data_IF_721761283057
#
_entry.id   IF_721761283057
#
_cell.length_a   1.000
_cell.length_b   1.000
_cell.length_c   1.000
_cell.angle_alpha   90.00
_cell.angle_beta   90.00
_cell.angle_gamma   90.00
#
_symmetry.space_group_name_H-M   'P 1'
#
loop_
_entity.id
_entity.type
_entity.pdbx_description
1 polymer ?
#
# COMPACT_ATOMS: atom_id res chain seq x y z
N UNK A 1 30.32 38.97 -37.85
CA UNK A 1 29.89 37.81 -38.27
C UNK A 1 28.76 38.03 -37.16
N UNK A 2 27.51 37.94 -37.57
CA UNK A 2 26.67 38.05 -37.04
C UNK A 2 25.78 38.03 -35.55
N UNK A 3 26.96 38.26 -34.55
CA UNK A 3 26.12 38.22 -33.21
C UNK A 3 25.04 38.79 -32.82
N UNK A 4 24.52 39.76 -33.18
CA UNK A 4 23.41 40.06 -32.99
C UNK A 4 22.19 38.97 -33.86
N UNK A 5 22.50 38.16 -34.60
CA UNK A 5 21.57 37.62 -35.27
C UNK A 5 21.49 36.21 -34.50
N UNK A 6 22.75 35.47 -33.83
CA UNK A 6 22.56 34.42 -32.90
C UNK A 6 21.75 34.59 -31.13
N UNK A 7 22.30 35.91 -30.63
CA UNK A 7 21.76 36.32 -29.41
C UNK A 7 19.93 36.64 -29.59
N UNK A 8 19.49 36.99 -30.80
CA UNK A 8 18.28 36.93 -31.20
C UNK A 8 17.06 35.86 -31.65
N UNK A 9 18.30 35.05 -32.09
CA UNK A 9 17.49 33.47 -32.49
C UNK A 9 17.82 32.86 -30.91
N UNK A 10 19.04 33.18 -29.81
CA UNK A 10 18.88 32.66 -28.45
C UNK A 10 17.61 32.81 -27.47
N UNK A 11 17.29 34.23 -27.79
CA UNK A 11 16.03 34.79 -27.24
C UNK A 11 14.69 34.32 -27.64
N UNK A 12 14.50 34.52 -28.59
CA UNK A 12 13.40 33.82 -29.46
C UNK A 12 12.94 32.05 -28.94
N UNK A 13 14.58 31.29 -29.09
CA UNK A 13 14.08 29.35 -28.59
C UNK A 13 14.06 29.79 -27.42
N UNK A 14 14.81 30.68 -26.52
CA UNK A 14 14.31 30.61 -24.39
C UNK A 14 12.75 31.02 -24.87
N UNK A 15 12.49 32.21 -25.55
CA UNK A 15 10.93 32.22 -25.14
C UNK A 15 10.21 31.40 -25.51
N UNK A 16 10.15 30.59 -26.43
CA UNK A 16 9.49 29.36 -27.16
C UNK A 16 9.47 28.27 -26.17
N UNK A 17 10.85 27.86 -25.43
CA UNK A 17 10.94 27.31 -24.22
C UNK A 17 10.76 27.52 -23.09
N UNK A 18 9.96 28.76 -22.67
CA UNK A 18 9.23 29.19 -21.88
C UNK A 18 7.77 29.19 -21.97
N UNK A 19 7.52 29.81 -23.03
CA UNK A 19 5.61 29.31 -23.10
C UNK A 19 5.67 28.29 -23.60
N UNK A 20 6.34 26.87 -24.17
CA UNK A 20 6.22 25.66 -24.08
C UNK A 20 5.90 25.06 -22.49
N UNK A 21 6.88 25.67 -21.30
CA UNK A 21 7.20 25.09 -20.09
C UNK A 21 5.49 25.82 -19.41
N UNK A 22 5.29 26.89 -19.85
CA UNK A 22 4.09 27.39 -19.01
C UNK A 22 3.12 26.77 -19.71
N UNK A 23 2.51 26.21 -20.91
CA UNK A 23 1.50 25.25 -21.25
C UNK A 23 1.29 24.51 -20.90
N UNK A 24 2.41 23.53 -20.83
CA UNK A 24 2.51 22.19 -19.96
C UNK A 24 2.74 22.54 -18.76
N UNK A 25 2.63 24.00 -18.20
CA UNK A 25 2.67 23.73 -16.51
C UNK A 25 1.04 24.07 -16.31
N UNK A 26 0.68 24.46 -17.15
CA UNK A 26 -0.60 24.91 -17.06
C UNK A 26 -1.62 23.75 -17.34
N UNK A 27 -1.13 22.96 -18.53
CA UNK A 27 -2.11 21.90 -19.17
C UNK A 27 -1.69 20.88 -17.87
N UNK A 28 -0.29 21.02 -17.10
CA UNK A 28 -0.62 19.76 -15.73
C UNK A 28 -1.19 20.34 -14.69
N UNK A 29 -1.07 21.57 -14.36
CA UNK A 29 -2.65 22.43 -13.68
C UNK A 29 -4.13 22.14 -14.28
N UNK A 30 -4.47 21.59 -15.78
CA UNK A 30 -5.46 21.65 -16.69
C UNK A 30 -5.92 20.35 -16.83
N UNK A 31 -5.14 19.63 -16.59
CA UNK A 31 -5.69 17.79 -16.77
C UNK A 31 -5.33 17.14 -15.38
N UNK A 32 -5.10 18.24 -14.14
CA UNK A 32 -5.27 17.77 -12.76
C UNK A 32 -6.72 18.61 -12.73
N UNK A 33 -7.55 19.32 -13.49
CA UNK A 33 -8.53 20.28 -13.02
C UNK A 33 -9.50 20.02 -13.98
N UNK A 34 -10.46 18.70 -13.91
CA UNK A 34 -11.49 18.39 -14.33
C UNK A 34 -12.47 19.41 -13.39
N UNK A 35 -12.46 20.94 -13.61
CA UNK A 35 -13.22 21.91 -13.61
C UNK A 35 -14.70 21.99 -14.20
N UNK A 36 -15.29 21.09 -13.96
CA UNK A 36 -16.78 20.86 -14.36
C UNK A 36 -17.41 21.41 -13.50
N UNK A 37 -17.29 22.97 -14.28
CA UNK A 37 -18.17 23.91 -13.55
C UNK A 37 -20.23 23.63 -13.77
N UNK A 38 -20.45 22.56 -12.78
CA UNK A 38 -22.03 22.14 -13.24
C UNK A 38 -21.81 21.16 -11.60
N UNK A 39 -22.44 21.55 -10.58
CA UNK A 39 -23.01 21.07 -9.71
C UNK A 39 -24.35 20.46 -10.31
N UNK A 40 -23.83 19.19 -10.85
CA UNK A 40 -24.44 17.69 -10.88
C UNK A 40 -23.07 16.74 -10.77
N UNK A 41 -22.65 16.72 -9.54
CA UNK A 41 -22.13 15.54 -8.77
C UNK A 41 -23.15 14.52 -9.40
N UNK A 42 -23.14 13.41 -10.52
CA UNK A 42 -24.34 12.34 -10.91
C UNK A 42 -24.15 11.76 -9.64
N UNK A 43 -25.36 11.96 -8.84
CA UNK A 43 -25.40 11.12 -7.70
C UNK A 43 -25.69 9.71 -8.16
N UNK A 44 -24.59 9.04 -8.28
CA UNK A 44 -24.62 7.24 -8.40
C UNK A 44 -25.69 6.74 -7.44
N UNK A 45 -25.91 7.26 -6.59
CA UNK A 45 -26.59 6.20 -5.69
C UNK A 45 -27.78 6.01 -5.93
N UNK A 46 -28.68 6.33 -6.91
CA UNK A 46 -29.78 5.54 -7.67
C UNK A 46 -29.20 4.71 -8.57
N UNK A 47 -27.85 4.30 -8.73
CA UNK A 47 -27.67 3.97 -10.24
C UNK A 47 -27.20 2.98 -9.64
N UNK A 48 -26.30 2.59 -8.33
CA UNK A 48 -25.92 1.57 -7.28
C UNK A 48 -27.11 1.31 -6.49
N UNK A 49 -28.07 2.06 -6.27
CA UNK A 49 -29.21 0.76 -5.87
C UNK A 49 -29.99 -0.01 -6.43
N UNK A 50 -30.06 0.46 -8.12
CA UNK A 50 -30.86 0.06 -9.09
C UNK A 50 -29.92 -1.64 -9.63
N UNK A 51 -28.58 -1.50 -8.95
CA UNK A 51 -27.40 -2.35 -9.00
C UNK A 51 -27.71 -3.72 -7.54
N UNK A 52 -28.81 -3.14 -6.53
CA UNK A 52 -28.36 -3.53 -5.76
C UNK A 52 -27.11 -3.90 -4.73
N UNK A 53 -26.33 -3.17 -5.03
CA UNK A 53 -25.44 -2.18 -4.46
C UNK A 53 -26.03 -1.46 -2.91
N UNK A 54 -25.28 -1.93 -1.64
CA UNK A 54 -25.46 -1.77 -0.31
C UNK A 54 -24.61 -0.50 -0.34
N UNK A 55 -24.70 0.43 0.51
CA UNK A 55 -23.97 1.64 0.40
C UNK A 55 -23.68 1.91 1.77
N UNK A 56 -22.60 2.15 2.70
CA UNK A 56 -22.34 2.95 3.62
C UNK A 56 -23.20 4.22 4.20
N UNK A 57 -23.03 4.68 5.50
CA UNK A 57 -23.14 6.29 5.42
C UNK A 57 -22.06 7.11 5.56
N UNK A 58 -21.54 7.64 4.31
CA UNK A 58 -20.62 8.39 4.39
C UNK A 58 -20.05 9.81 4.98
N UNK A 59 -19.04 10.05 5.68
CA UNK A 59 -18.48 11.56 6.37
C UNK A 59 -18.72 12.55 4.99
N UNK A 60 -19.68 13.56 5.41
CA UNK A 60 -19.25 14.61 4.42
C UNK A 60 -18.02 15.49 4.90
N UNK A 61 -16.93 15.59 5.47
CA UNK A 61 -15.99 15.96 5.73
C UNK A 61 -15.00 16.05 5.17
N UNK A 62 -13.92 16.82 4.49
CA UNK A 62 -12.81 17.12 4.02
C UNK A 62 -11.66 16.55 4.82
N UNK A 63 -10.91 15.56 4.66
CA UNK A 63 -9.57 15.74 5.40
C UNK A 63 -8.65 16.50 4.74
N UNK A 64 -7.64 16.76 5.47
CA UNK A 64 -6.28 17.16 5.36
C UNK A 64 -5.19 16.52 5.43
N UNK A 65 -4.29 15.61 4.95
CA UNK A 65 -3.22 14.88 4.94
C UNK A 65 -2.05 14.33 4.40
N UNK A 66 -0.81 14.53 5.39
CA UNK A 66 0.03 14.58 4.43
C UNK A 66 0.97 13.24 4.32
N UNK A 67 1.58 13.52 3.22
CA UNK A 67 2.87 12.35 3.08
C UNK A 67 3.84 11.89 4.47
N UNK A 68 3.91 10.17 4.09
CA UNK A 68 4.78 10.18 5.86
C UNK A 68 6.20 9.50 4.94
N UNK A 69 6.70 9.64 5.51
CA UNK A 69 8.42 8.57 5.56
C UNK A 69 9.03 7.63 6.60
N UNK A 70 9.16 6.42 5.75
CA UNK A 70 9.93 5.53 6.84
C UNK A 70 11.40 5.37 6.30
N UNK A 71 12.37 4.99 7.28
CA UNK A 71 13.84 4.66 6.71
C UNK A 71 13.95 3.41 6.62
N UNK A 72 14.77 2.92 5.52
CA UNK A 72 14.78 1.57 5.92
C UNK A 72 15.44 0.76 7.07
N UNK A 73 15.37 -0.45 7.99
CA UNK A 73 15.60 -0.80 9.07
C UNK A 73 15.76 -1.92 8.92
N UNK A 74 16.68 -2.41 9.74
CA UNK A 74 16.10 -4.45 10.21
C UNK A 74 15.71 -4.50 11.49
N UNK A 75 15.27 -3.57 12.13
CA UNK A 75 14.85 -3.02 13.53
C UNK A 75 13.88 -4.65 14.25
N UNK A 76 13.42 -4.98 13.08
CA UNK A 76 12.50 -6.82 13.72
C UNK A 76 13.99 -7.72 14.15
N UNK A 77 14.78 -8.04 12.97
CA UNK A 77 16.01 -8.87 12.96
C UNK A 77 16.90 -8.22 14.16
N UNK A 78 16.87 -6.95 14.34
CA UNK A 78 17.77 -6.72 15.73
C UNK A 78 17.18 -6.86 16.98
N UNK A 79 15.97 -6.60 17.05
CA UNK A 79 15.86 -6.93 18.22
C UNK A 79 14.98 -8.28 18.71
N UNK A 80 15.11 -9.78 17.65
CA UNK A 80 14.02 -10.51 17.56
C UNK A 80 14.57 -11.21 18.95
N UNK A 81 15.99 -11.03 19.65
CA UNK A 81 16.40 -11.99 20.88
C UNK A 81 15.62 -11.52 22.07
N UNK A 82 14.76 -10.49 21.69
CA UNK A 82 13.97 -9.93 23.16
C UNK A 82 12.96 -10.70 23.11
N UNK A 83 12.48 -11.69 22.06
CA UNK A 83 11.36 -12.48 21.98
C UNK A 83 11.77 -13.98 22.80
N UNK A 84 11.13 -14.16 24.23
CA UNK A 84 11.67 -15.09 24.80
C UNK A 84 10.27 -16.21 24.39
N UNK A 85 10.29 -17.42 24.25
CA UNK A 85 9.65 -18.42 24.51
C UNK A 85 8.70 -19.00 23.15
N UNK A 86 9.16 -19.12 21.82
CA UNK A 86 8.96 -18.76 20.45
C UNK A 86 9.32 -19.42 19.25
N UNK A 87 9.07 -20.25 18.60
CA UNK A 87 9.61 -20.87 17.62
C UNK A 87 9.76 -20.13 16.12
N UNK A 88 11.14 -19.99 15.82
CA UNK A 88 11.06 -18.76 15.03
C UNK A 88 10.96 -19.36 13.81
N UNK A 89 10.48 -18.47 12.40
CA UNK A 89 11.07 -18.70 11.43
C UNK A 89 10.99 -17.02 10.68
N UNK A 90 12.29 -16.74 9.98
CA UNK A 90 12.77 -15.47 10.06
C UNK A 90 13.01 -15.58 8.08
N UNK A 91 12.38 -15.16 7.35
CA UNK A 91 12.35 -15.11 5.86
C UNK A 91 13.68 -14.30 5.88
N UNK A 92 14.67 -15.36 4.97
CA UNK A 92 16.40 -14.82 4.48
C UNK A 92 16.61 -13.32 4.22
N UNK A 93 15.53 -12.72 4.01
CA UNK A 93 15.39 -10.86 3.99
C UNK A 93 15.00 -10.49 5.06
N UNK A 94 14.76 -11.04 6.28
CA UNK A 94 14.82 -10.13 7.66
C UNK A 94 13.32 -8.81 7.46
N UNK A 95 12.80 -9.27 6.84
CA UNK A 95 11.49 -8.22 6.73
C UNK A 95 10.05 -9.13 7.18
N UNK A 96 10.54 -10.65 7.05
CA UNK A 96 8.75 -11.20 7.77
C UNK A 96 9.34 -11.64 9.29
N UNK A 97 8.97 -11.30 10.41
CA UNK A 97 8.95 -12.06 11.32
C UNK A 97 7.84 -13.22 11.54
N UNK A 98 7.81 -14.44 11.45
CA UNK A 98 6.81 -15.58 11.34
C UNK A 98 7.25 -16.45 13.32
N UNK A 99 6.22 -16.54 13.95
CA UNK A 99 6.06 -17.30 15.45
C UNK A 99 4.92 -18.00 14.98
N UNK A 100 5.08 -19.25 16.16
CA UNK A 100 4.34 -20.37 16.29
C UNK A 100 3.91 -20.49 18.14
N UNK A 101 2.36 -20.02 17.93
CA UNK A 101 2.25 -19.61 19.62
C UNK A 101 2.60 -21.30 20.83
N UNK A 102 3.45 -21.40 21.98
CA UNK A 102 2.86 -22.22 22.17
C UNK A 102 1.86 -22.71 23.08
N UNK A 103 1.33 -21.54 23.59
CA UNK A 103 -0.36 -21.05 24.21
C UNK A 103 -1.18 -20.64 23.20
N UNK A 104 -1.79 -22.02 22.34
CA UNK A 104 -2.97 -20.67 21.47
C UNK A 104 -3.95 -19.71 21.95
N UNK A 105 -4.50 -18.82 21.34
CA UNK A 105 -5.47 -17.51 22.17
C UNK A 105 -6.81 -17.99 21.49
N UNK A 106 -7.54 -18.47 22.48
CA UNK A 106 -8.80 -18.94 22.34
C UNK A 106 -9.35 -17.85 22.18
N UNK A 107 -10.47 -17.62 20.99
CA UNK A 107 -11.28 -16.52 20.79
C UNK A 107 -13.34 -17.61 20.89
N UNK A 108 -14.07 -15.78 21.12
CA UNK A 108 -15.20 -16.43 20.68
C UNK A 108 -15.58 -17.13 19.47
N UNK A 109 -16.45 -18.09 19.81
CA UNK A 109 -16.99 -19.41 18.52
C UNK A 109 -18.43 -18.34 17.50
N UNK A 110 -18.39 -16.91 17.87
CA UNK A 110 -19.22 -15.70 17.35
C UNK A 110 -18.42 -15.92 15.92
N UNK A 111 -19.60 -15.82 14.72
CA UNK A 111 -19.49 -15.32 13.69
C UNK A 111 -18.05 -14.36 13.31
N UNK A 112 -18.57 -12.76 13.82
CA UNK A 112 -17.70 -11.73 13.96
C UNK A 112 -16.87 -11.75 15.36
N UNK A 113 -15.87 -11.12 15.50
CA UNK A 113 -14.91 -10.97 17.10
C UNK A 113 -15.61 -9.73 17.57
N UNK A 114 -15.48 -10.45 18.98
CA UNK A 114 -16.61 -10.08 19.93
C UNK A 114 -15.20 -8.70 20.24
N UNK A 115 -15.74 -7.61 21.20
CA UNK A 115 -15.15 -6.74 21.80
C UNK A 115 -13.97 -7.35 22.40
N UNK A 116 -14.32 -8.50 23.40
CA UNK A 116 -13.84 -8.88 24.39
C UNK A 116 -12.67 -9.98 24.05
N UNK A 117 -12.73 -10.12 22.36
CA UNK A 117 -11.87 -10.77 21.94
C UNK A 117 -10.69 -10.14 21.40
N UNK A 118 -11.34 -8.54 20.77
CA UNK A 118 -10.30 -7.19 20.05
C UNK A 118 -9.34 -6.73 21.47
N UNK A 119 -9.55 -7.16 22.87
CA UNK A 119 -9.35 -6.52 24.16
C UNK A 119 -8.29 -7.93 24.32
N UNK A 120 -8.64 -9.34 24.46
CA UNK A 120 -7.62 -9.97 24.67
C UNK A 120 -6.00 -9.87 23.40
N UNK A 121 -6.78 -9.73 22.54
CA UNK A 121 -5.60 -9.69 21.02
C UNK A 121 -4.72 -8.49 21.46
N UNK A 122 -5.70 -7.01 21.50
CA UNK A 122 -4.82 -6.07 22.00
C UNK A 122 -4.18 -6.24 23.39
N UNK A 123 -4.28 -7.06 24.12
CA UNK A 123 -3.18 -7.17 25.18
C UNK A 123 -1.93 -8.32 24.81
N UNK A 124 -2.15 -8.90 24.02
CA UNK A 124 -1.17 -10.08 23.40
C UNK A 124 -0.18 -9.08 22.70
N UNK A 125 -0.78 -7.92 21.71
CA UNK A 125 0.04 -7.38 20.99
C UNK A 125 0.54 -6.22 21.75
N UNK A 126 0.50 -5.91 22.46
CA UNK A 126 1.13 -5.13 23.67
C UNK A 126 1.46 -5.50 24.89
N UNK A 127 1.86 -6.69 24.46
CA UNK A 127 2.68 -7.59 25.37
C UNK A 127 4.28 -7.69 24.97
N UNK A 128 5.48 -8.42 25.93
CA UNK A 128 6.55 -8.24 25.24
C UNK A 128 7.06 -9.79 24.18
N UNK A 129 5.79 -10.31 23.46
CA UNK A 129 5.29 -11.54 23.22
C UNK A 129 5.53 -10.74 21.10
N UNK A 130 5.20 -9.88 21.29
CA UNK A 130 5.52 -8.81 19.98
C UNK A 130 6.35 -7.93 19.88
N UNK A 131 6.69 -7.48 18.85
CA UNK A 131 7.70 -6.20 18.79
C UNK A 131 7.33 -5.28 18.35
N UNK A 132 7.53 -4.17 18.85
CA UNK A 132 7.13 -2.79 18.64
C UNK A 132 4.95 -3.04 18.44
N UNK A 133 4.33 -3.70 19.06
CA UNK A 133 3.46 -4.11 18.84
C UNK A 133 2.60 -2.88 19.84
N UNK A 134 2.50 -2.13 20.05
CA UNK A 134 2.20 -0.52 20.45
C UNK A 134 1.81 0.61 19.38
N UNK A 135 2.55 0.22 18.50
CA UNK A 135 2.51 0.88 17.36
C UNK A 135 1.69 -0.25 16.16
N UNK A 136 1.10 -0.72 16.73
CA UNK A 136 -0.33 -1.60 15.63
C UNK A 136 -1.68 -1.25 16.55
N UNK A 137 -2.87 -1.42 15.75
CA UNK A 137 -4.32 -1.47 15.98
C UNK A 137 -4.85 -2.47 14.94
N UNK A 138 -5.81 -2.69 15.53
CA UNK A 138 -7.10 -3.55 15.04
C UNK A 138 -7.82 -3.02 13.38
N UNK A 139 -7.29 -3.76 12.59
CA UNK A 139 -7.85 -2.86 11.19
C UNK A 139 -8.90 -3.79 11.09
N UNK A 140 -9.10 -5.24 10.68
CA UNK A 140 -9.93 -6.06 9.84
C UNK A 140 -9.81 -7.60 10.55
N UNK A 141 -11.17 -8.17 10.33
CA UNK A 141 -11.29 -9.96 10.53
C UNK A 141 -11.67 -10.24 9.24
N UNK A 142 -10.85 -11.13 8.29
CA UNK A 142 -11.18 -12.15 7.43
C UNK A 142 -11.47 -13.36 7.63
N UNK A 143 -13.07 -13.76 7.70
CA UNK A 143 -12.85 -15.01 8.16
C UNK A 143 -12.83 -16.01 7.01
N UNK A 144 -12.67 -15.79 5.43
CA UNK A 144 -12.78 -17.01 4.83
C UNK A 144 -11.43 -17.30 4.62
N UNK A 145 -9.94 -16.21 5.13
CA UNK A 145 -9.17 -16.78 5.13
C UNK A 145 -8.63 -17.24 6.77
N UNK A 146 -9.56 -17.13 7.67
CA UNK A 146 -9.07 -17.42 9.00
C UNK A 146 -7.89 -16.68 9.52
N UNK A 147 -8.38 -15.36 9.08
CA UNK A 147 -6.90 -14.17 9.22
C UNK A 147 -7.80 -12.65 10.35
N UNK A 148 -6.46 -12.47 11.36
CA UNK A 148 -7.06 -11.26 11.95
C UNK A 148 -6.10 -10.47 11.97
N UNK A 149 -6.21 -9.03 11.07
CA UNK A 149 -4.67 -8.20 10.82
C UNK A 149 -4.68 -6.69 11.97
N UNK A 150 -3.87 -6.36 12.35
CA UNK A 150 -3.41 -5.28 12.78
C UNK A 150 -2.53 -4.52 11.94
N UNK A 151 -2.98 -3.09 11.43
CA UNK A 151 -1.90 -2.46 10.83
C UNK A 151 -1.17 -1.46 11.77
N UNK A 152 0.54 -1.05 11.13
CA UNK A 152 0.93 -0.02 12.04
C UNK A 152 -0.08 1.31 11.84
N UNK A 153 0.46 2.32 12.92
CA UNK A 153 -0.42 3.66 13.01
C UNK A 153 0.55 4.69 12.57
N UNK A 154 0.31 5.90 11.59
CA UNK A 154 1.51 6.21 10.95
C UNK A 154 0.81 7.75 11.39
N UNK A 155 0.67 8.51 11.82
CA UNK A 155 0.15 9.62 12.00
C UNK A 155 -1.36 9.68 12.49
N UNK A 156 -1.51 8.32 13.30
CA UNK A 156 -2.98 8.60 13.35
C UNK A 156 -3.58 8.04 12.61
N UNK A 157 -3.40 6.94 11.33
CA UNK A 157 -3.51 6.67 10.13
C UNK A 157 -2.95 5.42 10.02
N UNK A 158 -3.93 4.34 9.53
CA UNK A 158 -3.45 2.78 9.49
C UNK A 158 -2.23 2.77 7.93
N UNK A 159 -1.74 2.01 8.24
CA UNK A 159 -0.78 1.74 7.22
C UNK A 159 -1.48 0.34 6.28
N UNK A 160 -2.13 0.35 4.97
CA UNK A 160 -3.28 -0.75 4.55
C UNK A 160 -3.11 -1.55 3.45
N UNK A 161 -1.01 -1.12 3.08
CA UNK A 161 -0.94 -1.98 1.69
C UNK A 161 -0.27 -3.33 1.97
N UNK A 162 -0.42 -4.00 3.48
CA UNK A 162 0.42 -5.03 3.96
C UNK A 162 1.55 -4.59 4.22
N UNK A 163 2.39 -3.85 4.13
CA UNK A 163 4.20 -3.62 4.10
C UNK A 163 4.15 -3.13 5.84
N UNK A 164 3.38 -2.74 6.36
CA UNK A 164 3.58 -3.05 7.98
C UNK A 164 1.94 -3.52 8.24
N UNK A 165 2.19 -4.50 9.05
CA UNK A 165 0.96 -5.43 9.55
C UNK A 165 1.22 -6.59 10.71
N UNK A 166 0.81 -6.92 11.60
CA UNK A 166 0.97 -8.19 12.52
C UNK A 166 -0.92 -9.30 11.72
N UNK A 167 -0.17 -10.44 11.08
CA UNK A 167 -1.53 -10.70 10.68
C UNK A 167 -1.63 -12.12 11.75
N UNK A 168 -2.65 -12.26 12.86
CA UNK A 168 -2.80 -13.30 13.27
C UNK A 168 -3.19 -14.58 12.34
N UNK A 169 -3.18 -16.05 12.66
CA UNK A 169 -3.74 -16.97 12.19
C UNK A 169 -4.55 -17.95 12.80
N UNK A 170 -5.56 -18.24 12.41
CA UNK A 170 -6.48 -18.45 13.05
C UNK A 170 -6.79 -20.27 12.85
N UNK A 171 -6.83 -21.01 13.58
CA UNK A 171 -7.28 -22.69 12.94
C UNK A 171 -8.62 -22.95 13.09
N UNK A 172 -9.24 -24.18 12.89
CA UNK A 172 -10.54 -24.22 12.92
C UNK A 172 -11.52 -24.21 14.23
N UNK A 173 -10.86 -23.84 15.26
CA UNK A 173 -11.61 -23.66 16.42
C UNK A 173 -11.30 -22.46 16.83
N UNK A 174 -11.32 -21.13 15.91
CA UNK A 174 -10.63 -19.83 16.59
C UNK A 174 -9.59 -19.72 17.46
N UNK A 175 -8.58 -20.45 17.25
CA UNK A 175 -7.67 -20.00 18.26
C UNK A 175 -6.12 -19.67 16.98
N UNK A 176 -6.31 -18.78 17.62
CA UNK A 176 -4.88 -18.30 17.57
C UNK A 176 -3.50 -18.91 17.24
N UNK A 177 -2.89 -19.31 16.81
CA UNK A 177 -2.21 -20.18 16.63
C UNK A 177 -0.41 -19.88 16.42
N UNK A 178 -0.65 -18.95 15.24
CA UNK A 178 0.27 -18.58 14.64
C UNK A 178 0.10 -16.51 14.42
N UNK A 179 1.44 -16.41 14.07
CA UNK A 179 1.64 -14.82 13.44
C UNK A 179 2.98 -14.66 12.42
N UNK A 180 2.36 -13.30 11.79
CA UNK A 180 3.31 -12.92 10.55
C UNK A 180 3.55 -11.61 11.21
N UNK A 181 4.70 -10.66 11.45
CA UNK A 181 4.96 -9.54 11.21
C UNK A 181 5.86 -8.61 10.64
N UNK A 182 4.97 -7.68 9.95
CA UNK A 182 6.17 -6.82 9.19
C UNK A 182 6.23 -5.32 9.67
N UNK A 183 7.19 -5.04 9.99
CA UNK A 183 7.12 -2.86 10.32
C UNK A 183 8.15 -2.17 9.58
N UNK A 184 7.45 -1.28 9.29
CA UNK A 184 8.33 -0.50 8.23
C UNK A 184 9.29 0.82 9.30
N UNK A 185 8.79 0.67 10.29
CA UNK A 185 10.16 1.88 11.18
C UNK A 185 9.18 2.60 11.51
N UNK A 186 10.15 3.67 12.58
CA UNK A 186 9.15 4.63 12.67
C UNK A 186 8.91 5.62 11.54
N UNK A 187 7.79 6.33 11.86
CA UNK A 187 7.40 7.39 10.62
C UNK A 187 7.54 8.51 10.63
N UNK A 188 8.09 9.13 9.64
CA UNK A 188 8.31 11.00 9.78
C UNK A 188 7.43 11.80 8.74
N UNK A 189 6.77 12.44 9.60
CA UNK A 189 5.50 13.38 8.45
C UNK A 189 6.60 14.10 7.50
N UNK A 190 6.33 14.25 5.62
CA UNK A 190 6.51 15.05 4.79
C UNK A 190 6.05 16.17 4.06
N UNK A 191 6.37 17.07 4.33
CA UNK A 191 5.54 18.42 3.93
C UNK A 191 3.99 18.72 4.73
N UNK A 192 3.62 19.66 3.95
CA UNK A 192 2.46 20.10 4.08
C UNK A 192 1.53 19.06 3.77
N UNK A 193 0.13 19.38 5.17
CA UNK A 193 -0.88 18.48 4.63
C UNK A 193 -2.01 18.89 3.34
N UNK A 194 -2.07 17.42 2.57
CA UNK A 194 -2.67 17.88 1.39
C UNK A 194 -4.66 17.90 1.36
N UNK A 195 -5.54 18.24 1.17
CA UNK A 195 -6.79 18.29 1.01
C UNK A 195 -7.06 16.93 0.37
N UNK A 196 -7.43 16.15 0.42
CA UNK A 196 -8.20 15.00 0.29
C UNK A 196 -9.72 14.61 -0.17
N UNK A 197 -10.15 13.93 -1.28
CA UNK A 197 -11.35 13.40 -1.75
C UNK A 197 -12.20 13.14 -0.94
N UNK A 198 -13.31 12.80 -0.65
CA UNK A 198 -14.47 12.40 0.52
C UNK A 198 -14.37 10.86 0.36
N UNK A 199 -14.94 10.34 1.24
CA UNK A 199 -15.05 9.10 1.20
C UNK A 199 -15.98 7.77 0.19
N UNK A 200 -17.37 9.18 -0.06
CA UNK A 200 -18.24 8.69 -0.88
C UNK A 200 -17.59 9.43 -2.42
N UNK A 201 -16.66 10.06 -3.08
CA UNK A 201 -16.25 10.59 -4.13
C UNK A 201 -15.24 9.03 -4.38
N UNK A 202 -14.30 8.20 -3.34
CA UNK A 202 -13.74 7.56 -3.87
C UNK A 202 -14.96 5.98 -4.04
N UNK A 203 -15.83 6.01 -3.62
CA UNK A 203 -16.78 5.29 -3.83
C UNK A 203 -17.67 5.51 -5.32
N UNK A 204 -17.80 6.78 -5.62
CA UNK A 204 -18.38 6.96 -7.03
C UNK A 204 -16.97 6.68 -8.11
N UNK A 205 -15.49 7.25 -7.58
CA UNK A 205 -14.50 6.86 -8.24
C UNK A 205 -14.77 5.29 -9.27
N UNK A 206 -14.69 4.63 -8.08
CA UNK A 206 -14.64 2.60 -8.18
C UNK A 206 -16.10 2.42 -8.82
N UNK A 207 -16.71 2.93 -8.83
CA UNK A 207 -18.42 2.57 -9.61
C UNK A 207 -18.23 2.80 -10.83
N UNK A 208 -17.71 4.18 -11.01
CA UNK A 208 -17.41 4.62 -12.19
C UNK A 208 -16.79 4.07 -13.36
N UNK A 209 -15.57 2.86 -12.85
CA UNK A 209 -14.89 2.34 -13.21
C UNK A 209 -14.94 1.03 -13.15
N UNK A 210 -16.13 0.50 -12.99
CA UNK A 210 -16.63 -0.75 -13.00
C UNK A 210 -15.96 -1.58 -11.71
N UNK A 211 -15.60 -1.39 -10.88
CA UNK A 211 -14.83 -2.10 -10.12
C UNK A 211 -15.51 -2.20 -8.33
N UNK A 212 -16.79 -1.76 -8.59
CA UNK A 212 -18.17 -2.40 -7.75
C UNK A 212 -18.64 -3.16 -8.77
N UNK A 213 -19.20 -5.03 -8.22
CA UNK A 213 -19.98 -5.21 -8.94
C UNK A 213 -21.59 -4.95 -8.49
N UNK A 214 -22.11 -5.45 -9.01
CA UNK A 214 -23.92 -5.20 -8.82
C UNK A 214 -23.68 -6.67 -7.63
N UNK A 215 -24.94 -6.66 -6.93
CA UNK A 215 -25.30 -7.52 -5.53
C UNK A 215 -24.33 -7.48 -4.78
N UNK A 216 -23.56 -6.22 -4.23
CA UNK A 216 -22.67 -6.27 -3.20
C UNK A 216 -22.55 -5.29 -2.22
N UNK A 217 -22.22 -5.55 -1.22
CA UNK A 217 -22.29 -4.26 -0.09
C UNK A 217 -20.77 -3.48 -0.30
N UNK A 218 -20.68 -2.27 0.29
CA UNK A 218 -19.87 -1.49 0.42
C UNK A 218 -19.76 -1.39 1.27
N UNK A 219 -18.86 -1.59 2.54
CA UNK A 219 -18.49 -1.25 3.67
C UNK A 219 -17.56 0.55 3.69
N UNK A 220 -17.66 0.51 4.47
CA UNK A 220 -17.49 2.38 5.33
C UNK A 220 -16.09 2.36 5.05
N UNK A 221 -15.76 3.05 3.36
CA UNK A 221 -14.02 3.53 3.45
C UNK A 221 -13.50 3.84 4.76
N UNK A 222 -12.28 3.59 5.02
CA UNK A 222 -11.26 3.53 5.60
C UNK A 222 -9.91 3.83 5.42
N UNK A 223 -9.89 5.42 5.90
CA UNK A 223 -8.77 6.22 5.16
C UNK A 223 -7.62 5.34 5.94
N UNK A 224 -6.28 5.37 5.23
CA UNK A 224 -4.88 4.34 5.17
C UNK A 224 -4.08 5.21 4.61
N UNK A 225 -2.79 5.04 4.76
CA UNK A 225 -1.50 4.68 3.48
C UNK A 225 -1.28 3.57 3.03
N UNK A 226 -0.46 4.13 1.51
CA UNK A 226 -0.12 3.24 1.01
C UNK A 226 0.64 3.58 0.58
N UNK A 227 2.29 2.75 0.08
CA UNK A 227 3.28 2.59 -0.54
C UNK A 227 3.55 3.43 -1.61
N UNK A 228 4.10 4.58 -2.23
CA UNK A 228 3.93 5.08 -3.39
C UNK A 228 5.81 5.21 -3.83
N UNK A 229 6.42 5.32 -2.90
CA UNK A 229 7.81 4.77 -3.14
C UNK A 229 8.63 3.86 -2.33
N UNK A 230 9.94 3.25 -3.35
CA UNK A 230 10.28 2.04 -2.41
C UNK A 230 11.41 2.31 -2.87
N UNK A 231 12.46 3.28 -2.30
CA UNK A 231 14.20 2.87 -2.22
C UNK A 231 15.04 2.65 -1.27
N UNK A 232 15.89 1.99 -1.55
CA UNK A 232 17.28 1.57 -0.60
C UNK A 232 17.15 2.43 0.74
N UNK A 233 17.20 3.33 0.85
CA UNK A 233 17.59 3.71 2.00
C UNK A 233 16.01 4.56 3.00
N UNK A 234 15.10 4.57 1.84
CA UNK A 234 13.63 5.33 2.63
C UNK A 234 12.35 4.56 2.21
N UNK A 235 11.34 5.41 2.11
CA UNK A 235 10.23 4.83 1.58
C UNK A 235 8.90 5.96 1.80
N UNK A 236 8.55 6.08 0.96
CA UNK A 236 7.33 6.99 0.92
C UNK A 236 5.87 6.42 0.97
N UNK A 237 5.07 7.16 1.71
CA UNK A 237 3.29 6.82 1.76
C UNK A 237 2.29 7.86 1.15
N UNK A 238 0.97 7.64 0.59
CA UNK A 238 0.48 8.53 0.34
C UNK A 238 -1.01 8.21 0.91
N UNK A 239 -1.53 8.91 1.16
CA UNK A 239 -2.87 8.74 1.93
C UNK A 239 -3.81 8.72 0.45
N UNK A 240 -4.23 6.83 1.26
CA UNK A 240 -5.40 6.25 0.17
C UNK A 240 -6.52 6.24 0.78
N UNK A 241 -7.85 6.11 0.31
CA UNK A 241 -9.06 5.20 0.86
C UNK A 241 -9.59 3.99 0.10
N UNK A 242 -9.18 2.95 1.48
CA UNK A 242 -9.31 1.48 1.38
C UNK A 242 -10.83 1.52 1.56
N UNK A 243 -11.37 0.46 0.74
CA UNK A 243 -12.73 0.24 0.49
C UNK A 243 -13.23 -1.22 0.47
N UNK A 244 -13.53 -1.68 1.21
CA UNK A 244 -13.89 -3.58 1.29
C UNK A 244 -15.29 -3.63 0.60
N UNK A 245 -15.73 -4.61 -0.09
CA UNK A 245 -16.42 -4.49 -1.16
C UNK A 245 -16.89 -6.23 -0.58
N UNK A 246 -17.86 -6.46 -0.08
CA UNK A 246 -18.32 -7.79 0.34
C UNK A 246 -19.57 -8.05 -0.81
N UNK A 247 -18.88 -9.64 -1.30
CA UNK A 247 -19.97 -10.28 -2.32
C UNK A 247 -20.20 -11.62 -1.24
N UNK A 248 -21.66 -12.34 -2.06
CA UNK A 248 -21.88 -13.47 -1.44
C UNK A 248 -20.69 -14.38 -1.11
N UNK A 249 -19.87 -14.52 -1.95
CA UNK A 249 -18.85 -15.70 -2.04
C UNK A 249 -17.35 -14.96 -1.40
N UNK A 250 -16.95 -13.80 -1.64
CA UNK A 250 -15.77 -13.51 -1.18
C UNK A 250 -15.53 -12.07 -0.69
N UNK A 251 -14.47 -11.33 -0.21
CA UNK A 251 -14.62 -9.87 0.21
C UNK A 251 -13.59 -9.50 -0.67
N UNK A 252 -13.53 -8.30 -1.23
CA UNK A 252 -12.74 -7.62 -2.40
C UNK A 252 -11.96 -5.99 -1.57
N UNK A 253 -10.45 -5.98 -1.77
CA UNK A 253 -10.30 -4.80 -0.90
C UNK A 253 -9.94 -3.93 -2.33
N UNK A 254 -10.42 -2.59 -2.40
CA UNK A 254 -10.10 -1.79 -3.63
C UNK A 254 -9.54 -0.33 -2.92
N UNK A 255 -8.65 0.07 -3.78
CA UNK A 255 -8.04 1.46 -2.94
C UNK A 255 -7.82 2.51 -4.28
N UNK A 256 -7.98 3.29 -3.59
CA UNK A 256 -8.22 5.02 -4.51
C UNK A 256 -7.46 5.87 -3.44
N UNK A 257 -6.31 6.65 -4.62
CA UNK A 257 -5.34 7.95 -3.98
C UNK A 257 -6.65 8.82 -3.40
N UNK A 258 -6.33 9.23 -2.35
CA UNK A 258 -7.02 10.08 -1.39
C UNK A 258 -7.21 11.19 -2.31
N UNK A 259 -5.90 11.82 -2.95
CA UNK A 259 -5.22 12.84 -3.02
C UNK A 259 -5.76 13.21 -4.35
N UNK A 260 -5.62 12.45 -5.29
CA UNK A 260 -5.98 12.28 -6.76
C UNK A 260 -6.89 11.71 -7.56
N UNK A 261 -7.55 10.79 -6.77
CA UNK A 261 -8.48 9.85 -6.78
C UNK A 261 -8.54 8.99 -8.19
N UNK A 262 -7.17 8.93 -7.94
CA UNK A 262 -6.91 7.38 -8.84
C UNK A 262 -7.28 5.78 -8.61
N UNK A 263 -7.31 5.03 -8.83
CA UNK A 263 -7.34 3.71 -8.46
C UNK A 263 -6.45 2.75 -8.59
N UNK A 264 -5.69 2.80 -7.30
CA UNK A 264 -4.66 2.06 -7.14
C UNK A 264 -4.72 0.41 -7.39
N UNK A 265 -4.03 0.02 -8.71
CA UNK A 265 -4.25 -1.38 -9.10
C UNK A 265 -2.85 -2.18 -8.08
N UNK A 266 -2.76 -3.16 -7.59
CA UNK A 266 -1.60 -4.18 -6.61
C UNK A 266 -0.51 -4.08 -7.29
N UNK A 267 -0.20 -3.62 -9.05
CA UNK A 267 1.47 -3.95 -9.50
C UNK A 267 1.94 -2.77 -10.09
N UNK A 268 1.76 -1.57 -9.63
CA UNK A 268 2.53 -0.12 -9.83
C UNK A 268 3.36 0.46 -8.69
N UNK A 269 4.32 0.06 -7.89
CA UNK A 269 5.65 0.06 -7.22
C UNK A 269 6.60 1.00 -9.00
N UNK A 270 6.61 2.15 -9.02
CA UNK A 270 8.03 2.78 -9.70
C UNK A 270 8.95 2.13 -9.12
N UNK A 271 9.53 1.38 -9.59
CA UNK A 271 10.83 0.91 -9.20
C UNK A 271 11.99 1.81 -10.06
N UNK A 272 12.41 3.28 -9.86
CA UNK A 272 12.99 4.08 -11.30
C UNK A 272 14.17 3.11 -11.09
N UNK A 273 14.23 2.93 -12.91
CA UNK A 273 15.03 2.26 -13.44
C UNK A 273 16.52 2.09 -13.03
N UNK A 274 17.72 1.40 -12.01
CA UNK A 274 19.02 1.70 -12.13
C UNK A 274 19.57 1.63 -13.66
N UNK A 275 19.93 2.41 -13.74
CA UNK A 275 21.02 2.50 -15.05
C UNK A 275 22.26 1.72 -15.33
N UNK A 276 21.62 0.19 -16.02
CA UNK A 276 23.12 -0.51 -16.54
C UNK A 276 24.53 -0.21 -16.88
N UNK A 277 25.60 -0.43 -16.01
CA UNK A 277 26.46 0.37 -17.43
C UNK A 277 26.99 -1.07 -17.96
N UNK A 278 26.64 -1.01 -18.83
CA UNK A 278 27.58 -1.39 -20.17
C UNK A 278 28.75 -1.92 -20.31
N UNK A 279 29.36 -3.15 -20.08
CA UNK A 279 30.90 -3.39 -20.04
C UNK A 279 30.68 -4.91 -20.96
N UNK A 280 30.85 -4.83 -22.43
CA UNK A 280 31.08 -5.29 -23.43
C UNK A 280 32.34 -5.43 -23.41
N UNK A 281 33.03 -6.90 -23.48
CA UNK A 281 34.08 -7.18 -24.18
C UNK A 281 33.65 -8.57 -24.63
N UNK A 282 33.29 -9.03 -26.48
CA UNK A 282 33.67 -10.50 -26.80
C UNK A 282 34.99 -11.09 -27.27
N UNK A 283 34.79 -11.64 -26.84
CA UNK A 283 35.51 -12.49 -28.10
C UNK A 283 35.00 -13.90 -28.15
N UNK A 284 35.01 -14.48 -29.33
CA UNK A 284 34.20 -15.46 -30.35
C UNK A 284 35.53 -16.76 -30.40
N UNK A 285 34.91 -18.16 -30.39
CA UNK A 285 35.21 -18.87 -31.65
C UNK A 285 34.54 -20.12 -31.16
N UNK A 286 34.52 -21.32 -32.94
CA UNK A 286 34.17 -22.34 -32.86
C UNK A 286 34.89 -24.01 -32.68
N UNK A 287 34.29 -25.02 -32.80
CA UNK A 287 33.97 -25.99 -33.40
C UNK A 287 34.82 -27.50 -32.49
N UNK A 288 34.07 -28.36 -32.56
CA UNK A 288 34.72 -29.69 -32.61
C UNK A 288 35.73 -30.45 -32.60
N UNK A 289 35.60 -32.06 -32.12
CA UNK A 289 35.93 -33.39 -32.30
C UNK A 289 36.96 -33.48 -31.40
N UNK A 290 36.58 -34.97 -31.05
CA UNK A 290 37.27 -36.38 -31.30
C UNK A 290 38.61 -36.55 -30.14
N UNK A 291 37.83 -37.71 -29.24
CA UNK A 291 38.94 -38.59 -29.16
C UNK A 291 40.55 -38.78 -28.19
N UNK A 292 39.96 -39.49 -27.06
CA UNK A 292 41.00 -40.63 -26.71
C UNK A 292 42.30 -40.43 -26.07
N UNK A 293 42.29 -40.98 -24.94
CA UNK A 293 43.61 -42.23 -24.34
C UNK A 293 44.90 -41.38 -23.69
N UNK A 294 44.87 -41.99 -22.87
CA UNK A 294 46.17 -42.44 -21.46
C UNK A 294 47.08 -41.22 -20.71
N UNK A 295 47.26 -41.51 -19.83
CA UNK A 295 47.51 -42.74 -18.82
C UNK A 295 48.95 -41.72 -17.92
N UNK A 296 48.94 -42.31 -16.67
CA UNK A 296 49.75 -42.15 -15.86
C UNK A 296 50.48 -40.53 -15.22
N UNK A 297 50.36 -40.24 -13.96
CA UNK A 297 50.99 -41.16 -13.01
C UNK A 297 50.16 -41.68 -11.74
#
# INVERSE_FOLDING_TARGET
MDFKRIEIIFVLTFLALNVFLLVTYFDKNYNDFSENDSNVQVNFIDEMDKANIKLPKFQNETNKVPYVQTEANDLLTENRDKLSNQTRIVEENGAIYSSILSNPIALSQEKKLTSKDIEKLNDFVKSDQILFGKDYQFFRYIPSGQQIIYAQIANNIPITDGTSEIIFHLDSSKQVISYEQRYVGPVTVQGESRELITDKNAVDILYQNNEIPADTTVKKPVLGYYRTLNLEELSMYAPVWFVEIDSSTDTQAKRVDAINGTIIKSSSIETPASEEKDDSSADSSESSSSELSSEKQ
#
